data_IF_432839594888
#
_entry.id   IF_432839594888
#
_cell.length_a   1.000
_cell.length_b   1.000
_cell.length_c   1.000
_cell.angle_alpha   90.00
_cell.angle_beta   90.00
_cell.angle_gamma   90.00
#
_symmetry.space_group_name_H-M   'P 1'
#
loop_
_entity.id
_entity.type
_entity.pdbx_description
1 polymer ?
#
# COMPACT_ATOMS: atom_id res chain seq x y z
N UNK A 1 0.56 4.63 4.59
CA UNK A 1 1.13 4.42 5.32
C UNK A 1 1.94 2.78 5.73
N UNK A 2 3.54 2.49 5.59
CA UNK A 2 4.09 1.25 5.40
C UNK A 2 4.69 0.59 6.80
N UNK A 3 4.34 -0.44 7.53
CA UNK A 3 4.48 -0.64 9.39
C UNK A 3 3.30 -0.14 10.01
N UNK A 4 2.21 0.43 9.43
CA UNK A 4 1.09 0.69 10.34
C UNK A 4 0.40 -0.10 11.58
N UNK A 5 1.34 -1.46 11.30
CA UNK A 5 0.96 -2.24 12.91
C UNK A 5 1.74 -2.17 14.06
N UNK A 6 2.61 -1.63 14.37
CA UNK A 6 3.32 -1.28 15.29
C UNK A 6 4.18 0.12 14.95
N UNK A 7 4.56 0.28 16.64
CA UNK A 7 5.36 1.59 16.53
C UNK A 7 5.26 2.70 16.17
N UNK A 8 6.10 3.51 15.76
CA UNK A 8 6.04 5.03 15.54
C UNK A 8 4.77 5.04 13.87
N UNK A 9 4.24 4.25 13.03
CA UNK A 9 3.35 3.87 12.31
C UNK A 9 1.91 3.57 12.46
N UNK A 10 1.58 3.31 13.32
CA UNK A 10 1.07 2.90 14.41
C UNK A 10 -0.10 4.06 15.01
N UNK A 11 1.17 5.11 15.96
CA UNK A 11 0.63 5.72 16.39
C UNK A 11 0.28 7.32 15.30
N UNK A 12 0.75 7.28 14.17
CA UNK A 12 0.47 7.96 13.01
C UNK A 12 -0.81 7.50 12.56
N UNK A 13 -0.95 6.32 12.30
CA UNK A 13 -1.90 5.50 11.93
C UNK A 13 -3.63 6.20 13.04
N UNK A 14 -3.11 6.25 13.97
CA UNK A 14 -4.45 7.02 15.05
C UNK A 14 -4.22 8.29 14.77
N UNK A 15 -3.30 8.95 14.40
CA UNK A 15 -3.69 10.56 14.98
C UNK A 15 -4.27 11.12 13.80
N UNK A 16 -3.71 10.51 12.22
CA UNK A 16 -4.41 10.34 10.59
C UNK A 16 -5.74 10.16 10.90
N UNK A 17 -5.88 9.27 11.74
CA UNK A 17 -7.53 8.77 11.98
C UNK A 17 -8.47 10.12 12.57
N UNK A 18 -7.84 10.77 13.41
CA UNK A 18 -8.51 11.41 14.15
C UNK A 18 -8.81 12.97 13.57
N UNK A 19 -7.81 12.66 12.49
CA UNK A 19 -8.28 13.98 11.38
C UNK A 19 -9.11 13.64 9.99
N UNK A 20 -9.10 12.85 9.75
CA UNK A 20 -10.34 11.91 8.81
C UNK A 20 -9.72 11.90 7.31
N UNK A 21 -8.70 11.54 7.40
CA UNK A 21 -7.54 11.32 6.01
C UNK A 21 -8.09 10.17 5.84
N UNK A 22 -8.04 9.92 4.45
CA UNK A 22 -8.24 8.47 3.62
C UNK A 22 -6.85 7.66 3.78
N UNK A 23 -6.46 6.91 4.48
CA UNK A 23 -5.92 6.26 4.81
C UNK A 23 -5.70 4.93 4.56
N UNK A 24 -3.96 4.63 3.46
CA UNK A 24 -3.94 3.15 3.11
C UNK A 24 -3.26 2.33 3.75
N UNK A 25 -3.32 1.45 4.22
CA UNK A 25 -2.05 0.84 5.84
C UNK A 25 -1.71 -0.41 5.62
N UNK A 26 -0.45 -0.36 5.25
CA UNK A 26 0.01 -1.69 5.03
C UNK A 26 1.19 -2.29 6.04
N UNK A 27 1.07 -3.47 5.98
CA UNK A 27 2.08 -4.52 7.07
C UNK A 27 1.87 -5.52 7.04
N UNK A 28 3.01 -6.51 7.46
CA UNK A 28 3.27 -8.03 7.29
C UNK A 28 2.22 -8.96 8.03
N UNK A 29 1.62 -8.25 9.31
CA UNK A 29 1.35 -8.79 9.88
C UNK A 29 -0.31 -8.60 9.95
N UNK A 30 -1.45 -9.47 9.02
CA UNK A 30 -2.60 -9.38 8.92
C UNK A 30 -3.29 -9.34 9.91
N UNK A 31 -3.34 -10.00 11.21
CA UNK A 31 -4.42 -9.56 12.10
C UNK A 31 -4.16 -7.93 13.21
N UNK A 32 -2.57 -7.82 13.19
CA UNK A 32 -2.75 -6.72 13.89
C UNK A 32 -2.78 -5.54 13.18
N UNK A 33 -3.01 -5.67 11.31
CA UNK A 33 -2.79 -4.46 10.87
C UNK A 33 -4.52 -4.34 10.62
N UNK A 34 -5.30 -5.62 10.78
CA UNK A 34 -7.08 -5.72 10.51
C UNK A 34 -7.60 -4.80 11.87
N UNK A 35 -7.02 -4.97 13.23
CA UNK A 35 -7.18 -4.65 14.83
C UNK A 35 -7.20 -2.97 13.84
N UNK A 36 -5.94 -2.51 13.61
CA UNK A 36 -5.69 -0.86 13.34
C UNK A 36 -6.54 -0.31 12.70
N UNK A 37 -6.39 -0.71 11.00
CA UNK A 37 -7.71 -0.57 10.32
C UNK A 37 -9.06 -0.51 11.07
N UNK A 38 -9.41 -1.20 11.94
CA UNK A 38 -10.86 -1.15 12.42
C UNK A 38 -10.99 0.27 12.87
N UNK A 39 -9.92 0.11 14.09
CA UNK A 39 -10.11 1.49 14.94
C UNK A 39 -9.04 2.81 14.18
N UNK A 40 -8.86 2.89 12.86
CA UNK A 40 -8.41 3.92 12.30
C UNK A 40 -9.82 4.27 11.51
N UNK A 41 -10.80 3.44 11.12
CA UNK A 41 -11.58 3.99 10.61
C UNK A 41 -11.36 3.90 9.11
N UNK A 42 -10.04 2.94 8.78
CA UNK A 42 -9.52 2.89 7.12
C UNK A 42 -10.30 2.10 6.30
N UNK A 43 -10.30 2.95 4.65
CA UNK A 43 -11.21 1.79 4.24
C UNK A 43 -10.34 0.45 3.01
N UNK A 44 -8.91 1.39 3.16
CA UNK A 44 -7.98 0.02 1.92
C UNK A 44 -7.11 -0.44 2.97
N UNK A 45 -7.11 -1.91 3.39
CA UNK A 45 -5.94 -2.59 4.34
C UNK A 45 -5.35 -3.55 3.19
N UNK A 46 -4.08 -3.49 2.94
CA UNK A 46 -3.31 -4.07 2.17
C UNK A 46 -2.47 -5.05 3.23
N UNK A 47 -3.03 -5.87 3.25
CA UNK A 47 -1.69 -7.12 4.24
C UNK A 47 -1.06 -8.06 3.74
N UNK A 48 0.46 -8.11 3.89
CA UNK A 48 0.90 -9.58 3.54
C UNK A 48 1.38 -9.93 2.17
N UNK A 49 3.15 -10.01 1.98
CA UNK A 49 3.05 -10.48 0.59
C UNK A 49 3.06 -9.81 -0.70
N UNK A 50 1.71 -9.69 -1.06
CA UNK A 50 1.58 -8.97 -2.04
C UNK A 50 1.51 -7.47 -2.46
N UNK A 51 1.62 -6.76 -1.37
CA UNK A 51 1.92 -5.67 -1.76
C UNK A 51 3.86 -5.20 -1.19
N UNK A 52 4.45 -6.43 -1.07
CA UNK A 52 6.18 -6.65 -1.10
C UNK A 52 5.94 -7.53 -2.39
N UNK A 53 5.26 -8.29 -3.19
CA UNK A 53 6.08 -8.50 -4.50
C UNK A 53 5.63 -7.32 -5.28
N UNK A 54 4.77 -6.88 -5.00
CA UNK A 54 4.53 -5.72 -6.08
C UNK A 54 5.33 -4.78 -6.15
N UNK A 55 5.33 -4.47 -5.28
CA UNK A 55 6.36 -3.26 -4.46
C UNK A 55 7.95 -3.81 -5.28
N UNK A 56 8.63 -4.95 -4.71
CA UNK A 56 9.87 -5.58 -5.45
C UNK A 56 9.76 -5.42 -6.36
N UNK A 57 8.32 -6.10 -7.35
CA UNK A 57 8.30 -6.26 -8.70
C UNK A 57 9.09 -5.00 -9.67
N UNK A 58 8.34 -3.38 -8.81
CA UNK A 58 8.83 -2.35 -9.54
C UNK A 58 10.20 -2.23 -9.33
N UNK A 59 11.17 -3.26 -8.28
CA UNK A 59 12.84 -2.98 -8.27
C UNK A 59 13.16 -3.61 -9.26
N UNK A 60 12.74 -4.49 -9.62
CA UNK A 60 12.82 -5.91 -10.83
C UNK A 60 12.58 -5.81 -11.88
N UNK A 61 11.32 -4.74 -12.08
CA UNK A 61 11.47 -4.27 -13.35
C UNK A 61 12.47 -3.80 -14.17
N UNK A 62 12.94 -4.39 -15.39
CA UNK A 62 13.90 -3.64 -16.36
C UNK A 62 13.31 -2.81 -16.96
N UNK A 63 14.06 -1.49 -17.13
CA UNK A 63 13.32 -0.05 -17.46
C UNK A 63 13.00 -0.25 -19.35
N UNK A 64 13.40 -1.11 -19.32
CA UNK A 64 12.74 -1.28 -21.09
C UNK A 64 11.83 -2.36 -21.23
N UNK A 65 10.73 -2.48 -20.40
CA UNK A 65 9.48 -3.42 -19.76
C UNK A 65 8.75 -2.35 -19.59
N UNK A 66 9.07 -1.64 -18.72
CA UNK A 66 8.04 -0.46 -18.34
C UNK A 66 7.67 0.60 -19.50
N UNK A 67 8.92 1.05 -20.48
CA UNK A 67 8.37 1.74 -21.53
C UNK A 67 7.90 1.30 -22.40
N UNK A 68 7.97 -0.28 -22.79
CA UNK A 68 7.18 -0.76 -23.36
C UNK A 68 5.72 -0.90 -22.92
N UNK A 69 4.96 -1.36 -21.95
CA UNK A 69 4.28 -1.53 -21.49
C UNK A 69 3.31 -0.05 -21.80
N UNK A 70 4.34 1.13 -21.19
CA UNK A 70 3.62 2.52 -21.70
C UNK A 70 3.47 2.81 -23.14
N UNK A 71 4.13 2.11 -23.77
CA UNK A 71 3.83 2.39 -24.98
C UNK A 71 2.44 1.57 -25.96
N UNK A 72 2.09 0.17 -25.05
CA UNK A 72 1.28 -0.61 -25.45
C UNK A 72 0.00 -0.19 -25.52
N UNK A 73 -0.12 0.58 -23.94
CA UNK A 73 -1.19 1.73 -23.46
C UNK A 73 -2.03 3.01 -24.38
N UNK A 74 -0.70 3.02 -24.03
CA UNK A 74 -1.23 4.64 -25.62
C UNK A 74 -1.42 4.00 -26.72
N UNK A 75 -1.27 3.06 -27.55
CA UNK A 75 -1.65 2.23 -28.60
C UNK A 75 -2.68 1.64 -28.45
N UNK A 76 -3.46 1.32 -27.52
CA UNK A 76 -4.69 1.07 -27.29
C UNK A 76 -6.24 1.60 -26.87
N UNK A 77 -5.39 2.78 -26.64
CA UNK A 77 -6.70 3.93 -26.64
C UNK A 77 -7.04 4.48 -28.04
N UNK A 78 -6.06 4.35 -28.75
CA UNK A 78 -6.46 4.61 -30.10
C UNK A 78 -7.11 3.41 -31.20
#
# INVERSE_FOLDING_TARGET
MTGASVGIGYELAKLFAGDHCNLVLVARNTERLGEVAVMAGTTVVISGAHNWLVAESVRFAPRKMVTAISRWIAKKVD
#
